data_IF_268911505825
#
_entry.id   IF_268911505825
#
_cell.length_a   1.000
_cell.length_b   1.000
_cell.length_c   1.000
_cell.angle_alpha   90.00
_cell.angle_beta   90.00
_cell.angle_gamma   90.00
#
_symmetry.space_group_name_H-M   'P 1'
#
loop_
_entity.id
_entity.type
_entity.pdbx_description
1 polymer ?
#
# COMPACT_ATOMS: atom_id res chain seq x y z
N UNK A 1 -11.01 11.58 13.58
CA UNK A 1 -11.24 11.17 12.37
C UNK A 1 -9.84 10.55 11.50
N UNK A 2 -9.72 9.24 10.53
CA UNK A 2 -8.36 8.83 10.52
C UNK A 2 -8.03 9.12 8.96
N UNK A 3 -6.94 9.68 8.76
CA UNK A 3 -6.58 9.68 7.24
C UNK A 3 -6.17 8.74 6.62
N UNK A 4 -5.82 8.71 5.62
CA UNK A 4 -4.99 7.59 5.10
C UNK A 4 -4.75 7.71 3.38
N UNK A 5 -3.69 6.74 2.83
CA UNK A 5 -2.53 7.75 1.42
C UNK A 5 -2.78 6.45 0.73
N UNK A 6 -3.01 6.45 -0.56
CA UNK A 6 -2.69 5.49 -1.78
C UNK A 6 -1.42 5.48 -2.47
N UNK A 7 -0.62 4.35 -2.23
CA UNK A 7 0.53 4.04 -3.10
C UNK A 7 0.24 4.49 -4.53
N UNK A 8 1.11 4.95 -5.29
CA UNK A 8 1.68 5.78 -6.59
C UNK A 8 2.35 4.82 -7.10
N UNK A 9 3.25 4.65 -6.01
CA UNK A 9 3.90 3.54 -7.06
C UNK A 9 3.98 2.02 -6.87
N UNK A 10 3.15 1.25 -6.50
CA UNK A 10 2.79 0.19 -6.46
C UNK A 10 2.65 0.08 -8.39
N UNK A 11 2.12 0.74 -9.09
CA UNK A 11 1.64 0.83 -10.45
C UNK A 11 2.42 0.62 -11.46
N UNK A 12 4.20 1.52 -11.14
CA UNK A 12 5.36 1.30 -11.61
C UNK A 12 6.58 1.15 -11.06
N UNK A 13 6.68 1.31 -9.79
CA UNK A 13 7.89 1.61 -9.27
C UNK A 13 8.22 0.05 -8.47
N UNK A 14 9.38 0.12 -7.71
CA UNK A 14 9.79 -0.54 -7.26
C UNK A 14 9.03 -0.94 -6.03
N UNK A 15 9.12 -2.32 -4.86
CA UNK A 15 8.72 -2.76 -3.79
C UNK A 15 9.32 -1.78 -2.74
N UNK A 16 10.78 -1.25 -2.95
CA UNK A 16 11.43 -0.18 -2.00
C UNK A 16 10.55 1.16 -2.31
N UNK A 17 10.34 1.27 -2.95
CA UNK A 17 9.83 2.58 -3.27
C UNK A 17 8.02 2.82 -2.38
N UNK A 18 7.44 1.78 -2.89
CA UNK A 18 5.96 1.44 -2.14
C UNK A 18 6.85 1.81 -0.24
N UNK A 19 7.78 0.82 0.27
CA UNK A 19 8.35 0.77 1.50
C UNK A 19 8.26 2.36 1.50
N UNK A 20 8.92 3.66 0.93
CA UNK A 20 9.39 4.77 1.54
C UNK A 20 8.16 5.21 1.31
N UNK A 21 7.39 4.97 0.36
CA UNK A 21 5.79 6.19 -0.05
C UNK A 21 4.96 5.67 1.70
N UNK A 22 5.07 4.55 2.27
CA UNK A 22 4.46 3.73 3.42
C UNK A 22 5.30 4.60 4.48
N UNK A 23 6.95 4.60 4.50
CA UNK A 23 7.47 5.58 5.74
C UNK A 23 6.51 6.71 5.73
N UNK A 24 6.95 7.45 4.09
CA UNK A 24 6.60 8.76 4.30
C UNK A 24 4.76 9.20 4.44
N UNK A 25 4.12 8.35 4.49
CA UNK A 25 2.73 8.38 4.50
C UNK A 25 2.51 8.14 6.29
N UNK A 26 3.29 7.38 6.98
CA UNK A 26 3.00 7.24 8.40
C UNK A 26 4.35 8.47 9.26
N UNK A 27 5.23 9.21 8.63
CA UNK A 27 5.72 9.72 9.49
C UNK A 27 4.42 11.56 9.28
N UNK A 28 3.74 11.08 8.11
CA UNK A 28 2.56 12.65 7.64
C UNK A 28 1.59 12.33 9.05
N UNK A 29 1.57 11.40 9.43
CA UNK A 29 0.58 10.93 10.80
C UNK A 29 -0.66 10.38 9.92
N UNK A 30 -0.67 9.55 8.58
CA UNK A 30 -1.70 8.70 8.29
C UNK A 30 -1.91 7.33 8.83
N UNK A 31 -3.11 6.78 9.50
CA UNK A 31 -3.26 6.02 10.22
C UNK A 31 -3.98 4.45 9.26
N UNK A 32 -3.66 4.66 7.55
CA UNK A 32 -3.69 3.66 7.02
C UNK A 32 -3.12 4.36 5.10
N UNK A 33 -2.85 2.99 4.91
CA UNK A 33 -2.06 3.08 3.97
C UNK A 33 -2.70 1.78 2.42
N UNK A 34 -2.91 2.70 1.43
CA UNK A 34 -3.91 1.52 0.76
C UNK A 34 -2.89 1.33 -0.88
N UNK A 35 -3.55 0.37 -1.33
CA UNK A 35 -3.32 0.05 -2.31
C UNK A 35 -3.98 -0.84 -3.72
N UNK A 36 -4.43 -0.43 -5.20
CA UNK A 36 -4.67 -1.19 -5.80
C UNK A 36 -4.17 -2.51 -5.97
N UNK A 37 -5.01 -3.53 -7.11
CA UNK A 37 -4.31 -4.45 -7.73
C UNK A 37 -4.69 -4.36 -8.63
N UNK A 38 -4.19 -3.80 -9.28
CA UNK A 38 -4.37 -3.37 -11.42
C UNK A 38 -2.85 -3.19 -12.42
N UNK A 39 -2.16 -2.26 -11.92
CA UNK A 39 -0.57 -2.78 -12.72
C UNK A 39 -0.06 -2.59 -11.82
N UNK A 40 1.64 -3.13 -12.07
CA UNK A 40 2.65 -2.89 -11.81
C UNK A 40 2.87 -4.48 -10.82
N UNK A 41 3.16 -4.06 -9.77
CA UNK A 41 3.42 -4.96 -8.56
C UNK A 41 1.74 -5.95 -7.75
N UNK A 42 2.29 -6.75 -7.34
CA UNK A 42 1.33 -7.59 -6.80
C UNK A 42 0.86 -7.07 -5.79
N UNK A 43 -0.23 -6.52 -4.91
CA UNK A 43 -1.17 -5.61 -4.22
C UNK A 43 -0.44 -5.81 -2.83
N UNK A 44 -1.01 -7.75 -2.87
CA UNK A 44 -1.09 -8.77 -1.03
C UNK A 44 0.32 -8.50 -0.94
N UNK A 45 1.08 -9.71 -2.08
CA UNK A 45 2.59 -9.47 -1.35
C UNK A 45 3.62 -8.49 -1.01
N UNK A 46 3.20 -7.22 -2.05
CA UNK A 46 3.75 -5.74 -1.81
C UNK A 46 3.71 -5.14 -0.37
N UNK A 47 1.99 -5.52 0.19
CA UNK A 47 1.58 -5.01 1.00
C UNK A 47 1.71 -5.63 2.19
N UNK A 48 2.06 -7.31 2.32
CA UNK A 48 2.57 -7.97 3.44
C UNK A 48 4.19 -7.68 3.48
N UNK A 49 4.90 -6.88 2.38
CA UNK A 49 6.31 -6.44 2.90
C UNK A 49 6.50 -5.11 3.62
N UNK A 50 5.57 -3.68 3.34
CA UNK A 50 5.21 -3.45 3.82
C UNK A 50 4.59 -2.92 5.24
N UNK A 51 3.76 -4.02 5.71
CA UNK A 51 3.47 -4.49 6.93
C UNK A 51 4.72 -4.61 7.73
N UNK A 52 5.49 -5.19 7.21
CA UNK A 52 6.62 -5.87 8.10
C UNK A 52 7.82 -4.75 7.99
N UNK A 53 7.91 -3.37 7.21
CA UNK A 53 9.18 -2.99 7.26
C UNK A 53 8.36 -1.25 8.47
N UNK A 54 7.17 -1.16 8.24
CA UNK A 54 6.30 0.18 8.81
C UNK A 54 5.25 -0.42 9.46
N UNK A 55 5.73 -0.80 11.08
CA UNK A 55 5.22 -1.33 11.98
C UNK A 55 3.82 -0.19 12.35
N UNK A 56 2.84 -0.54 12.62
CA UNK A 56 1.72 0.01 13.02
C UNK A 56 0.88 0.86 12.01
N UNK A 57 1.10 1.10 10.79
CA UNK A 57 0.50 1.25 9.89
C UNK A 57 -0.45 0.24 9.71
N UNK A 58 -1.98 0.73 9.26
CA UNK A 58 -2.86 -0.12 8.84
C UNK A 58 -2.93 -0.40 7.22
N UNK A 59 -2.94 -1.25 6.58
CA UNK A 59 -2.72 -1.96 5.10
C UNK A 59 -4.12 -2.15 4.63
N UNK A 60 -4.47 -1.49 3.68
CA UNK A 60 -5.70 -2.02 2.87
C UNK A 60 -5.81 -2.44 1.36
N UNK A 61 -6.61 -2.95 0.38
CA UNK A 61 -6.43 -3.09 -0.66
C UNK A 61 -7.82 -2.26 -1.51
N UNK A 62 -7.59 -1.46 -2.79
CA UNK A 62 -9.01 -0.62 -2.88
C UNK A 62 -8.47 -0.83 -4.30
N UNK A 63 -8.63 -1.31 -5.31
CA UNK A 63 -9.32 -2.80 -5.29
C UNK A 63 -8.55 -4.11 -5.29
N UNK A 64 -9.45 -5.20 -5.02
CA UNK A 64 -8.74 -6.44 -5.64
C UNK A 64 -9.61 -6.75 -6.82
N UNK A 65 -9.64 -7.13 -7.86
CA UNK A 65 -10.40 -7.84 -9.47
C UNK A 65 -10.52 -9.21 -8.58
N UNK A 66 -11.69 -9.17 -8.70
CA UNK A 66 -12.86 -10.64 -8.46
C UNK A 66 -13.09 -11.21 -9.68
N UNK A 67 -13.02 -12.30 -10.39
CA UNK A 67 -13.49 -12.92 -11.86
C UNK A 67 -14.44 -14.14 -11.08
N UNK A 68 -16.20 -13.59 -10.57
CA UNK A 68 -16.71 -14.17 -10.74
C UNK A 68 -17.64 -15.39 -11.68
N UNK A 69 -17.67 -16.41 -11.11
CA UNK A 69 -18.53 -17.12 -12.42
C UNK A 69 -19.81 -16.73 -12.70
#
# INVERSE_FOLDING_TARGET
MRLGTMSNAINAGTVGEVIDEAHRAADMGCATFWSPQIFGQDALTTLAVVGREVPGIELGTAVVPTYPR
#
